data_IF_948441697634
#
_entry.id   IF_948441697634
#
_cell.length_a   1.000
_cell.length_b   1.000
_cell.length_c   1.000
_cell.angle_alpha   90.00
_cell.angle_beta   90.00
_cell.angle_gamma   90.00
#
_symmetry.space_group_name_H-M   'P 1'
#
loop_
_entity.id
_entity.type
_entity.pdbx_description
1 polymer ?
#
# COMPACT_ATOMS: atom_id res chain seq x y z
N UNK A 1 -2.33 -14.84 -4.13
CA UNK A 1 -2.91 -13.35 -4.45
C UNK A 1 -1.83 -12.07 -4.96
N UNK A 2 -1.49 -12.26 -6.18
CA UNK A 2 -0.71 -10.66 -6.69
C UNK A 2 -1.48 -9.80 -7.21
N UNK A 3 -0.84 -8.60 -6.95
CA UNK A 3 -0.98 -7.22 -7.81
C UNK A 3 -0.20 -7.06 -8.40
N UNK A 4 0.16 -6.85 -9.66
CA UNK A 4 1.37 -6.67 -10.41
C UNK A 4 0.94 -5.08 -11.02
N UNK A 5 1.57 -4.16 -10.80
CA UNK A 5 1.05 -2.42 -10.88
C UNK A 5 -0.26 -2.61 -10.51
N UNK A 6 -1.20 -3.32 -10.47
CA UNK A 6 -2.66 -2.41 -9.91
C UNK A 6 -2.95 -2.02 -9.27
N UNK A 7 -2.30 -1.66 -8.29
CA UNK A 7 -2.31 -0.72 -6.69
C UNK A 7 -1.85 1.08 -6.93
N UNK A 8 -1.41 1.20 -8.35
CA UNK A 8 -1.07 2.27 -9.07
C UNK A 8 -2.22 2.91 -9.24
N UNK A 9 -3.51 2.33 -9.60
CA UNK A 9 -4.44 2.62 -9.84
C UNK A 9 -6.10 2.67 -9.03
N UNK A 10 -5.10 2.07 -7.43
CA UNK A 10 -6.33 1.75 -6.76
C UNK A 10 -6.31 3.74 -5.80
N UNK A 11 -7.31 4.16 -5.30
CA UNK A 11 -7.17 5.16 -4.16
C UNK A 11 -7.01 4.58 -3.12
N UNK A 12 -7.68 3.75 -2.37
CA UNK A 12 -7.46 3.32 -0.99
C UNK A 12 -6.51 1.92 -1.25
N UNK A 13 -5.28 2.20 -1.41
CA UNK A 13 -4.00 1.15 -1.57
C UNK A 13 -3.78 0.14 -0.07
N UNK A 14 -3.84 0.95 1.09
CA UNK A 14 -3.85 0.02 2.38
C UNK A 14 -5.38 -0.39 2.80
N UNK A 15 -6.46 -0.23 2.47
CA UNK A 15 -7.56 -1.51 2.57
C UNK A 15 -7.77 -2.36 1.13
N UNK A 16 -7.46 -1.98 0.23
CA UNK A 16 -6.85 -2.95 -0.86
C UNK A 16 -5.72 -4.08 0.02
N UNK A 17 -4.62 -3.79 0.09
CA UNK A 17 -4.04 -4.68 1.03
C UNK A 17 -4.33 -5.20 1.83
N UNK A 18 -4.94 -4.52 3.28
CA UNK A 18 -5.63 -5.64 4.27
C UNK A 18 -6.93 -6.33 4.14
N UNK A 19 -7.87 -6.48 2.96
CA UNK A 19 -8.46 -6.81 2.46
C UNK A 19 -7.69 -8.22 1.98
N UNK A 20 -6.90 -8.00 0.91
CA UNK A 20 -6.48 -9.31 0.39
C UNK A 20 -5.70 -10.25 1.52
N UNK A 21 -5.13 -9.37 2.43
CA UNK A 21 -4.67 -10.36 3.44
C UNK A 21 -5.69 -10.96 4.18
N UNK A 22 -7.15 -10.74 4.68
CA UNK A 22 -8.06 -11.33 5.14
C UNK A 22 -8.66 -12.67 4.33
N UNK A 23 -7.69 -12.97 2.75
CA UNK A 23 -8.89 -13.17 2.04
C UNK A 23 -7.76 -14.93 1.73
N UNK A 24 -6.38 -14.76 2.24
CA UNK A 24 -5.54 -15.67 2.20
C UNK A 24 -5.47 -17.06 3.21
N UNK A 25 -5.34 -17.52 2.13
CA UNK A 25 -5.59 -18.95 3.49
C UNK A 25 -3.90 -19.22 4.51
N UNK A 26 -3.97 -20.07 5.48
CA UNK A 26 -3.27 -20.72 6.36
C UNK A 26 -1.68 -20.02 5.83
N UNK A 27 -1.48 -21.48 4.50
CA UNK A 27 -0.48 -20.95 3.58
C UNK A 27 -0.10 -20.11 2.36
N UNK A 28 -1.04 -19.25 2.07
CA UNK A 28 -1.52 -18.38 0.73
C UNK A 28 -0.22 -16.96 1.02
N UNK A 29 -0.28 -16.78 -0.32
CA UNK A 29 0.65 -15.59 -0.17
C UNK A 29 -0.05 -14.39 -0.71
N UNK A 30 0.54 -12.92 -0.70
CA UNK A 30 0.16 -12.30 -1.28
C UNK A 30 1.74 -11.58 -1.71
N UNK A 31 1.89 -10.83 -2.49
CA UNK A 31 2.81 -10.05 -3.62
C UNK A 31 2.16 -9.43 -4.65
N UNK A 32 2.63 -7.84 -3.67
CA UNK A 32 2.58 -6.88 -4.69
C UNK A 32 3.10 -5.58 -5.32
N UNK A 33 3.05 -4.60 -6.11
CA UNK A 33 4.18 -4.04 -6.50
C UNK A 33 3.00 -2.48 -5.62
N UNK A 34 4.46 -2.01 -4.82
CA UNK A 34 4.15 -0.57 -3.88
C UNK A 34 4.84 0.49 -4.04
N UNK A 35 4.48 1.16 -4.58
CA UNK A 35 5.17 2.47 -4.68
C UNK A 35 4.93 3.49 -2.88
N UNK A 36 5.69 2.93 -2.27
CA UNK A 36 5.58 3.93 -1.06
C UNK A 36 5.47 5.55 -1.34
N UNK A 37 5.86 5.88 -2.32
CA UNK A 37 6.26 7.72 -2.49
C UNK A 37 4.77 7.99 -2.74
N UNK A 38 4.02 7.36 -3.49
CA UNK A 38 2.50 7.32 -4.11
C UNK A 38 1.89 7.74 -2.74
N UNK A 39 2.45 7.60 -1.08
CA UNK A 39 1.57 7.66 -0.21
C UNK A 39 2.16 9.08 0.63
N UNK A 40 0.90 10.32 0.92
CA UNK A 40 0.93 11.30 1.25
C UNK A 40 -0.26 11.71 2.26
N UNK A 41 0.47 12.77 3.41
CA UNK A 41 -0.35 12.70 4.18
C UNK A 41 -1.07 13.99 3.90
N UNK A 42 -2.38 14.71 4.28
CA UNK A 42 -3.51 15.44 3.97
C UNK A 42 -2.64 16.75 3.25
N UNK A 43 -1.36 17.58 4.04
CA UNK A 43 -0.94 18.17 3.42
C UNK A 43 0.46 18.40 2.27
N UNK A 44 -0.12 16.95 1.51
CA UNK A 44 0.79 16.18 0.36
C UNK A 44 2.16 15.72 0.74
N UNK A 45 2.65 16.32 2.04
CA UNK A 45 4.31 15.60 2.31
C UNK A 45 4.11 14.04 2.35
N UNK A 46 5.46 13.45 2.16
CA UNK A 46 5.41 11.53 2.11
C UNK A 46 5.13 11.42 3.42
N UNK A 47 4.26 10.39 3.19
CA UNK A 47 3.95 9.31 4.21
C UNK A 47 4.75 8.08 4.48
N UNK A 48 5.76 7.63 3.47
CA UNK A 48 6.27 6.45 3.03
C UNK A 48 7.03 5.62 4.10
N UNK A 49 7.87 6.33 4.80
CA UNK A 49 8.47 5.90 6.03
C UNK A 49 7.92 6.00 7.78
N UNK A 50 6.70 6.69 7.91
CA UNK A 50 6.17 5.84 9.19
C UNK A 50 4.79 4.78 8.80
N UNK A 51 4.80 4.76 7.06
CA UNK A 51 3.81 3.96 7.11
C UNK A 51 4.20 2.60 6.89
N UNK A 52 5.57 2.68 5.94
CA UNK A 52 6.41 1.22 5.51
C UNK A 52 6.74 0.30 7.17
N UNK A 53 6.52 1.25 8.38
CA UNK A 53 6.86 1.02 9.59
C UNK A 53 5.76 0.34 10.19
N UNK A 54 4.81 0.49 10.34
CA UNK A 54 3.58 0.12 10.28
C UNK A 54 3.16 -1.16 9.73
N UNK A 55 2.91 -0.75 8.52
CA UNK A 55 2.95 -2.37 7.76
C UNK A 55 3.91 -3.57 7.94
N UNK A 56 5.37 -3.43 8.29
CA UNK A 56 6.35 -4.11 8.67
C UNK A 56 5.36 -4.85 10.01
N UNK A 57 5.25 -3.91 11.14
CA UNK A 57 4.40 -3.92 12.26
C UNK A 57 3.30 -5.24 12.60
N UNK A 58 2.57 -4.65 11.15
CA UNK A 58 1.26 -5.67 10.80
C UNK A 58 1.92 -6.99 10.19
N UNK A 59 3.16 -7.35 10.04
CA UNK A 59 3.85 -8.33 9.61
C UNK A 59 3.99 -8.38 8.12
N UNK A 60 3.42 -7.26 7.07
CA UNK A 60 4.10 -7.09 5.77
C UNK A 60 5.64 -7.59 6.16
N UNK A 61 6.42 -7.62 4.70
CA UNK A 61 7.45 -7.79 4.08
C UNK A 61 7.56 -6.67 3.00
N UNK A 62 8.94 -5.45 3.53
CA UNK A 62 8.53 -4.23 2.00
C UNK A 62 9.73 -4.40 1.46
N UNK A 63 10.57 -4.60 0.69
CA UNK A 63 11.33 -4.54 -0.45
C UNK A 63 11.44 -2.85 -1.46
N UNK A 64 12.21 -2.26 -0.64
CA UNK A 64 12.20 -0.98 -1.48
C UNK A 64 12.64 -1.35 -2.71
N UNK A 65 14.08 -1.69 -3.12
CA UNK A 65 14.77 -2.34 -4.49
C UNK A 65 13.98 -2.50 -5.26
N UNK A 66 13.08 -3.25 -4.57
CA UNK A 66 12.29 -3.75 -5.74
C UNK A 66 10.44 -3.40 -6.13
N UNK A 67 10.31 -2.68 -5.01
CA UNK A 67 8.87 -2.05 -4.70
C UNK A 67 8.05 -3.04 -4.67
N UNK A 68 8.64 -3.66 -4.05
CA UNK A 68 7.33 -4.85 -3.15
C UNK A 68 6.99 -5.29 -2.09
N UNK A 69 5.93 -5.89 -1.61
CA UNK A 69 5.34 -6.13 -0.61
C UNK A 69 4.81 -6.95 -0.65
N UNK A 70 5.02 -8.33 0.38
CA UNK A 70 4.26 -9.03 0.54
C UNK A 70 3.79 -9.91 2.05
N UNK A 71 3.07 -10.29 1.99
CA UNK A 71 2.75 -11.13 3.38
C UNK A 71 2.20 -12.67 3.16
N UNK A 72 2.44 -13.25 4.18
CA UNK A 72 2.40 -14.96 4.04
C UNK A 72 1.17 -15.45 5.46
N UNK A 73 0.22 -16.20 4.73
CA UNK A 73 -0.75 -16.33 5.66
C UNK A 73 -1.63 -15.57 6.00
N UNK A 74 -3.17 -15.97 6.25
CA UNK A 74 -4.35 -15.44 6.97
C UNK A 74 -4.08 -14.03 7.37
N UNK A 75 -4.61 -13.07 7.45
CA UNK A 75 -4.34 -12.02 8.50
C UNK A 75 -5.65 -10.81 8.44
N UNK A 76 -6.24 -10.84 9.70
CA UNK A 76 -7.01 -9.42 9.53
C UNK A 76 -6.29 -8.44 10.72
N UNK A 77 -6.03 -7.16 9.87
CA UNK A 77 -4.85 -6.28 9.32
C UNK A 77 -6.02 -5.05 9.89
N UNK A 78 -5.54 -4.71 10.88
CA UNK A 78 -6.13 -3.38 11.33
C UNK A 78 -4.80 -2.14 11.14
N UNK A 79 -4.89 -1.02 10.29
CA UNK A 79 -3.80 -0.45 10.29
C UNK A 79 -4.25 0.95 10.87
N UNK A 80 -2.99 2.26 11.88
CA UNK A 80 -3.69 3.52 12.42
C UNK A 80 -3.47 4.30 11.14
N UNK A 81 -5.06 4.44 10.48
CA UNK A 81 -4.45 5.33 9.21
C UNK A 81 -6.24 5.21 8.90
N UNK A 82 -6.48 6.57 8.55
CA UNK A 82 -7.84 7.24 7.64
C UNK A 82 -7.61 7.17 6.54
N UNK A 83 -8.48 6.83 5.86
CA UNK A 83 -7.74 7.05 4.15
C UNK A 83 -9.16 8.60 3.76
N UNK A 84 -8.42 9.76 2.96
CA UNK A 84 -8.98 10.48 2.91
C UNK A 84 -9.33 11.19 1.68
N UNK A 85 -8.58 10.05 0.92
CA UNK A 85 -8.83 10.47 -0.74
C UNK A 85 -7.56 9.71 -1.48
N UNK A 86 -7.66 10.29 -2.67
CA UNK A 86 -6.83 10.04 -3.71
C UNK A 86 -6.94 11.16 -4.81
N UNK A 87 -5.51 11.58 -5.11
CA UNK A 87 -5.07 12.05 -6.67
C UNK A 87 -4.87 11.78 -7.89
N UNK A 88 -5.73 11.60 -8.54
CA UNK A 88 -5.29 10.92 -10.15
C UNK A 88 -4.39 12.52 -11.06
N UNK A 89 -4.13 12.90 -10.85
CA UNK A 89 -3.06 14.39 -11.35
C UNK A 89 -1.79 14.16 -10.32
N UNK A 90 -1.64 13.27 -9.59
CA UNK A 90 -0.17 12.46 -8.97
C UNK A 90 0.94 12.74 -10.24
N UNK A 91 0.73 12.07 -11.43
CA UNK A 91 1.63 12.05 -12.42
C UNK A 91 2.17 10.69 -12.32
N UNK A 92 3.13 10.50 -13.15
CA UNK A 92 3.51 9.04 -13.55
C UNK A 92 4.10 8.37 -12.43
N UNK A 93 3.86 6.87 -12.16
CA UNK A 93 3.96 6.14 -11.60
C UNK A 93 5.81 5.77 -12.33
N UNK A 94 6.43 5.02 -11.39
CA UNK A 94 7.54 4.76 -11.98
C UNK A 94 8.36 3.52 -12.56
N UNK A 95 6.98 3.48 -13.29
CA UNK A 95 7.07 2.86 -15.17
C UNK A 95 6.56 3.72 -16.14
N UNK A 96 6.44 5.14 -15.76
CA UNK A 96 5.89 5.98 -16.71
C UNK A 96 4.54 6.02 -17.02
N UNK A 97 3.87 5.45 -16.19
CA UNK A 97 2.21 5.52 -16.55
C UNK A 97 1.54 6.28 -15.64
N UNK A 98 0.48 6.83 -15.72
CA UNK A 98 -0.64 7.89 -14.91
C UNK A 98 -0.75 6.97 -13.04
N UNK A 99 -0.87 7.50 -12.29
CA UNK A 99 -1.32 6.41 -11.20
C UNK A 99 -1.94 8.21 -10.08
N UNK A 100 -2.11 7.29 -8.76
CA UNK A 100 -2.74 7.61 -8.35
C UNK A 100 -2.08 8.25 -6.92
N UNK A 101 -2.17 9.10 -6.15
CA UNK A 101 -1.38 9.56 -5.13
C UNK A 101 -2.83 9.31 -4.01
N UNK A 102 -1.97 8.46 -3.00
CA UNK A 102 -2.96 8.26 -1.94
C UNK A 102 -3.02 8.83 -0.58
N UNK A 103 -4.13 9.42 0.01
CA UNK A 103 -3.88 10.49 1.51
C UNK A 103 -4.74 10.12 2.64
N UNK A 104 -3.55 9.80 3.87
CA UNK A 104 -3.97 9.10 4.91
C UNK A 104 -3.48 10.61 5.88
N UNK A 105 -4.48 10.21 6.85
CA UNK A 105 -3.80 11.26 8.17
C UNK A 105 -3.69 8.93 9.53
N UNK A 106 -2.69 9.83 10.04
CA UNK A 106 -2.28 8.48 11.02
C UNK A 106 -3.99 8.85 12.12
N UNK A 107 -4.05 7.59 12.86
CA UNK A 107 -5.51 7.48 13.98
C UNK A 107 -4.59 8.11 15.10
#
# INVERSE_FOLDING_TARGET
ITCVHGLHYVGDKLAALTRAASWLTENGLLVANFDARSIRLPDGSPAARPLTTSLRQAGFTYDPRRRRISLRGNRTIELPYHYEGADDRAGPNYTGQPAVDSFYTPA
#
